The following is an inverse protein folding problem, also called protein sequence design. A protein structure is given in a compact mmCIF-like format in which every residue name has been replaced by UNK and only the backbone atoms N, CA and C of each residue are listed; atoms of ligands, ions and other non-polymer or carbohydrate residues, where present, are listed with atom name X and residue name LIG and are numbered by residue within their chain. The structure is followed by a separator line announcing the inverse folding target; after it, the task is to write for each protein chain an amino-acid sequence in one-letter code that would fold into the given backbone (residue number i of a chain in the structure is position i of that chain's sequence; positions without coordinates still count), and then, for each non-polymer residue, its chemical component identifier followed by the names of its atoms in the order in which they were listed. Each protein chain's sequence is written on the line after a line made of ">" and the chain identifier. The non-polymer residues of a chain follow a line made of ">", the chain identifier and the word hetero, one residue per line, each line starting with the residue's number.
data_IF_276896009878
#
_entry.id   IF_276896009878
#
_cell.length_a   1.000
_cell.length_b   1.000
_cell.length_c   1.000
_cell.angle_alpha   90.00
_cell.angle_beta   90.00
_cell.angle_gamma   90.00
#
_symmetry.space_group_name_H-M   'P 1'
#
loop_
_entity.id
_entity.type
_entity.pdbx_description
1 polymer ?
#
# COMPACT_ATOMS: atom_id res chain seq x y z
N UNK A 1 -15.29 14.51 -4.43
CA UNK A 1 -14.40 14.04 -4.69
C UNK A 1 -14.25 13.58 -6.09
N UNK A 2 -12.99 13.83 -6.34
CA UNK A 2 -12.41 12.57 -7.67
C UNK A 2 -12.86 11.39 -8.01
N UNK A 3 -12.39 10.61 -7.54
CA UNK A 3 -13.39 9.41 -7.92
C UNK A 3 -14.93 9.01 -7.74
N UNK A 4 -15.66 9.57 -7.02
CA UNK A 4 -17.20 10.11 -7.16
C UNK A 4 -17.30 10.23 -9.19
N UNK A 5 -17.02 11.24 -8.98
CA UNK A 5 -17.34 12.09 -10.18
C UNK A 5 -16.30 11.30 -11.25
N UNK A 6 -15.27 10.43 -11.14
CA UNK A 6 -15.00 9.18 -12.01
C UNK A 6 -15.87 7.95 -12.61
N UNK A 7 -16.62 8.00 -11.27
CA UNK A 7 -17.49 6.53 -10.97
C UNK A 7 -16.07 5.53 -10.69
N UNK A 8 -15.12 5.52 -10.19
CA UNK A 8 -14.25 4.76 -9.37
C UNK A 8 -14.87 3.87 -8.25
N UNK A 9 -15.53 5.08 -7.80
CA UNK A 9 -15.86 4.39 -5.85
C UNK A 9 -16.80 2.98 -6.36
N UNK A 10 -17.48 3.34 -7.07
CA UNK A 10 -18.80 2.22 -7.71
C UNK A 10 -18.42 0.80 -8.29
N UNK A 11 -17.54 0.74 -9.28
CA UNK A 11 -16.42 0.30 -9.84
C UNK A 11 -15.90 -0.85 -8.74
N UNK A 12 -15.34 -0.21 -7.81
CA UNK A 12 -14.64 -0.93 -6.75
C UNK A 12 -15.43 -1.91 -5.75
N UNK A 13 -16.83 -0.88 -5.46
CA UNK A 13 -17.39 -1.76 -4.80
C UNK A 13 -17.94 -2.97 -5.58
N UNK A 14 -18.53 -2.70 -7.13
CA UNK A 14 -18.85 -3.51 -7.55
C UNK A 14 -17.64 -4.65 -8.23
N UNK A 15 -16.98 -4.62 -7.80
CA UNK A 15 -16.04 -5.73 -8.25
C UNK A 15 -15.55 -6.50 -6.84
N UNK A 16 -15.56 -5.83 -6.11
CA UNK A 16 -15.82 -6.61 -3.87
C UNK A 16 -17.37 -7.41 -4.48
N UNK A 17 -18.09 -7.11 -4.89
CA UNK A 17 -19.16 -7.82 -4.83
C UNK A 17 -18.99 -9.48 -6.12
N UNK A 18 -18.42 -8.69 -7.02
CA UNK A 18 -18.75 -9.92 -8.03
C UNK A 18 -16.73 -10.76 -7.79
N UNK A 19 -16.44 -10.71 -6.28
CA UNK A 19 -15.59 -11.86 -6.09
C UNK A 19 -14.07 -11.30 -5.83
N UNK A 20 -13.82 -10.19 -6.44
CA UNK A 20 -12.83 -9.15 -6.60
C UNK A 20 -11.98 -9.07 -5.37
N UNK A 21 -10.61 -8.90 -5.27
CA UNK A 21 -9.87 -8.49 -3.77
C UNK A 21 -9.35 -6.95 -4.37
N UNK A 22 -9.56 -5.95 -2.90
CA UNK A 22 -8.58 -4.79 -2.73
C UNK A 22 -7.96 -4.63 -2.26
N UNK A 23 -6.76 -3.97 -2.30
CA UNK A 23 -5.55 -3.42 -1.66
C UNK A 23 -5.75 -1.86 -1.69
N UNK A 24 -5.77 -1.38 -0.83
CA UNK A 24 -5.78 0.53 -0.73
C UNK A 24 -4.53 0.72 0.27
N UNK A 25 -3.66 1.19 -0.78
CA UNK A 25 -2.38 1.64 -0.02
C UNK A 25 -2.33 3.78 0.57
N UNK A 26 -2.12 4.02 1.60
CA UNK A 26 -2.39 5.23 1.94
C UNK A 26 -3.37 6.01 2.07
N UNK A 27 -3.64 6.75 0.91
CA UNK A 27 -5.00 8.07 0.39
C UNK A 27 -6.00 6.70 0.35
N UNK A 28 -5.92 5.48 -0.76
CA UNK A 28 -6.65 3.87 -0.91
C UNK A 28 -7.19 3.91 0.61
N UNK A 29 -6.30 3.09 1.43
CA UNK A 29 -6.13 3.01 2.32
C UNK A 29 -8.04 3.72 3.50
N UNK A 30 -7.33 5.21 3.31
CA UNK A 30 -8.20 5.90 3.99
C UNK A 30 -9.89 5.70 3.39
N UNK A 31 -10.00 5.99 1.90
CA UNK A 31 -11.22 5.74 1.58
C UNK A 31 -11.54 4.17 1.53
N UNK A 32 -10.90 3.29 2.06
CA UNK A 32 -11.89 1.83 2.19
C UNK A 32 -12.59 2.18 3.28
N UNK A 33 -12.35 3.19 4.55
CA UNK A 33 -13.42 3.07 5.69
C UNK A 33 -14.54 3.71 5.30
N UNK A 34 -15.27 4.26 6.54
CA UNK A 34 -16.70 4.64 6.24
C UNK A 34 -16.38 6.44 6.48
N UNK A 35 -15.30 6.88 6.82
CA UNK A 35 -15.69 8.17 6.84
C UNK A 35 -14.54 8.65 6.90
N UNK A 36 -14.22 10.11 6.72
CA UNK A 36 -12.95 10.03 6.36
C UNK A 36 -13.32 12.14 6.79
N UNK A 37 -12.28 12.52 8.50
CA UNK A 37 -12.72 13.92 8.81
C UNK A 37 -11.34 14.48 8.66
N UNK A 38 -11.81 15.65 8.05
CA UNK A 38 -10.42 16.75 8.43
C UNK A 38 -11.08 17.87 9.22
N UNK A 39 -10.98 17.95 10.52
CA UNK A 39 -11.21 18.82 11.29
C UNK A 39 -10.85 19.93 11.31
N UNK A 40 -9.95 20.18 11.02
CA UNK A 40 -8.79 21.15 10.78
C UNK A 40 -8.36 22.31 9.64
N UNK A 41 -9.02 21.40 8.61
CA UNK A 41 -9.20 21.59 7.17
C UNK A 41 -7.52 21.48 6.50
N UNK A 42 -6.75 20.83 6.31
CA UNK A 42 -5.38 20.39 6.32
C UNK A 42 -5.55 19.57 4.98
N UNK A 43 -5.99 18.71 4.55
CA UNK A 43 -6.13 17.99 2.99
C UNK A 43 -6.98 19.03 2.22
N UNK A 44 -8.17 19.09 3.02
CA UNK A 44 -9.60 20.14 1.95
C UNK A 44 -10.17 20.89 2.54
N UNK A 45 -10.68 22.15 1.70
CA UNK A 45 -11.93 22.46 2.38
C UNK A 45 -12.89 21.79 2.73
N UNK A 46 -13.21 20.66 2.83
CA UNK A 46 -14.36 19.82 3.12
C UNK A 46 -14.19 19.34 4.37
N UNK A 47 -14.56 19.58 5.88
CA UNK A 47 -14.18 18.92 6.99
C UNK A 47 -14.79 17.14 6.83
N UNK A 48 -15.32 16.80 6.06
CA UNK A 48 -15.60 15.57 6.30
C UNK A 48 -15.92 15.04 4.83
N UNK A 49 -15.86 13.59 4.75
CA UNK A 49 -16.21 13.35 3.82
C UNK A 49 -16.46 11.77 3.80
N UNK A 50 -17.29 10.98 3.10
CA UNK A 50 -17.56 9.68 3.21
C UNK A 50 -16.18 8.92 2.56
N UNK A 51 -16.03 7.86 2.84
CA UNK A 51 -15.26 6.50 1.88
C UNK A 51 -16.22 5.43 1.28
N UNK A 52 -15.89 4.54 1.08
CA UNK A 52 -16.33 3.65 0.43
C UNK A 52 -17.00 2.36 1.47
N UNK A 53 -16.75 2.58 2.25
CA UNK A 53 -17.38 1.74 3.26
C UNK A 53 -17.14 0.48 3.71
N UNK A 54 -15.87 -0.27 3.10
CA UNK A 54 -15.53 -1.82 2.75
C UNK A 54 -14.76 -2.19 4.20
N UNK A 55 -14.38 -1.42 5.06
CA UNK A 55 -13.93 -1.32 6.08
C UNK A 55 -14.53 -0.32 7.24
N UNK A 56 -14.74 -0.66 8.56
CA UNK A 56 -15.65 -0.18 9.12
C UNK A 56 -14.35 0.69 10.07
N UNK A 57 -13.73 1.82 9.56
CA UNK A 57 -12.79 2.68 9.64
C UNK A 57 -12.95 3.96 9.83
N UNK A 58 -12.57 4.94 10.60
CA UNK A 58 -12.45 6.30 10.29
C UNK A 58 -11.31 6.68 10.12
N UNK A 59 -11.07 7.65 9.20
CA UNK A 59 -10.01 8.17 9.27
C UNK A 59 -9.64 9.43 9.78
N UNK A 60 -9.06 10.25 10.66
CA UNK A 60 -9.22 11.47 10.61
C UNK A 60 -7.60 12.40 10.49
N UNK A 61 -7.66 13.22 9.78
CA UNK A 61 -6.39 13.72 9.13
C UNK A 61 -5.91 14.64 10.21
N UNK A 62 -4.66 14.72 10.87
CA UNK A 62 -4.04 15.40 11.72
C UNK A 62 -2.98 15.99 11.41
N UNK A 63 -2.46 17.34 11.85
CA UNK A 63 -1.71 18.32 11.53
C UNK A 63 0.01 18.04 11.05
N UNK A 64 0.13 16.93 11.81
CA UNK A 64 1.53 15.88 11.56
C UNK A 64 1.57 15.34 10.51
N UNK A 65 2.48 15.52 9.53
CA UNK A 65 2.99 14.39 8.58
C UNK A 65 3.84 13.41 9.04
N UNK A 66 3.05 11.70 9.39
CA UNK A 66 4.04 11.04 9.76
C UNK A 66 5.08 10.62 8.26
N UNK A 67 6.34 10.76 8.77
CA UNK A 67 7.08 9.96 7.68
C UNK A 67 8.36 9.25 7.70
N UNK A 68 8.26 8.09 7.94
CA UNK A 68 9.02 7.07 8.60
C UNK A 68 9.33 5.97 7.68
N UNK A 69 10.90 5.99 7.52
CA UNK A 69 10.59 3.88 7.29
C UNK A 69 10.32 3.35 8.26
N UNK A 70 9.79 2.18 7.42
CA UNK A 70 9.05 1.04 8.36
C UNK A 70 9.60 -0.10 8.04
N UNK A 71 9.91 -1.23 9.22
CA UNK A 71 10.28 -2.44 8.97
C UNK A 71 8.66 -3.43 9.65
N UNK A 72 8.55 -4.39 9.34
CA UNK A 72 6.80 -4.42 9.71
C UNK A 72 7.20 -6.74 9.40
N UNK A 73 6.30 -7.38 9.21
CA UNK A 73 6.62 -8.58 9.30
C UNK A 73 4.82 -8.77 9.26
N UNK A 74 4.07 -9.97 8.53
CA UNK A 74 2.93 -10.02 8.10
C UNK A 74 2.09 -10.84 9.32
N UNK A 75 1.28 -11.22 9.73
CA UNK A 75 0.81 -11.25 11.27
C UNK A 75 -0.45 -12.98 10.64
N UNK A 76 -0.38 -13.47 11.40
CA UNK A 76 -0.51 -14.76 11.51
C UNK A 76 -2.13 -15.14 11.02
N UNK A 77 -3.11 -13.98 11.71
CA UNK A 77 -4.40 -13.75 11.48
C UNK A 77 -4.52 -12.97 9.98
N UNK A 78 -4.02 -12.23 9.49
CA UNK A 78 -4.36 -11.61 8.20
C UNK A 78 -3.66 -12.37 7.40
N UNK A 79 -3.31 -13.84 7.98
CA UNK A 79 -2.65 -14.66 6.43
C UNK A 79 -3.58 -16.27 6.68
N UNK A 80 -4.74 -16.06 7.10
CA UNK A 80 -5.38 -17.42 7.37
C UNK A 80 -6.14 -18.16 6.03
N UNK A 81 -6.33 -18.82 6.18
CA UNK A 81 -6.62 -19.88 4.77
C UNK A 81 -7.36 -19.57 3.82
N UNK A 82 -7.47 -18.81 2.90
CA UNK A 82 -8.04 -18.02 1.94
C UNK A 82 -8.61 -16.66 1.85
N UNK A 83 -7.66 -16.16 3.00
CA UNK A 83 -7.05 -14.74 2.86
C UNK A 83 -6.41 -14.27 1.67
N UNK A 84 -6.17 -13.40 1.37
CA UNK A 84 -5.16 -12.27 0.74
C UNK A 84 -3.94 -12.34 0.22
N UNK A 85 -3.97 -12.54 1.85
CA UNK A 85 -1.99 -12.83 2.12
C UNK A 85 -1.68 -14.22 3.05
N UNK A 86 -2.87 -15.24 2.51
CA UNK A 86 -2.59 -16.75 3.09
C UNK A 86 -1.10 -17.27 2.53
N UNK A 87 -0.46 -17.81 3.20
CA UNK A 87 1.12 -17.90 2.95
C UNK A 87 2.33 -16.79 3.18
N UNK A 88 1.58 -15.85 3.74
CA UNK A 88 2.79 -14.83 3.86
C UNK A 88 3.33 -14.44 5.15
N UNK A 89 2.64 -15.45 6.70
CA UNK A 89 2.84 -15.80 7.65
C UNK A 89 4.31 -15.02 7.89
N UNK A 90 4.85 -13.84 8.73
CA UNK A 90 5.61 -13.66 9.00
C UNK A 90 7.06 -13.18 7.89
N UNK A 91 6.29 -13.32 6.81
CA UNK A 91 7.40 -12.60 5.81
C UNK A 91 7.47 -10.89 6.05
N UNK A 92 8.55 -10.66 5.79
CA UNK A 92 8.86 -9.23 6.28
C UNK A 92 8.44 -8.26 5.29
N UNK A 93 8.41 -7.10 6.02
CA UNK A 93 7.82 -6.07 4.74
C UNK A 93 8.52 -4.82 5.34
N UNK A 94 9.65 -4.40 4.14
CA UNK A 94 10.38 -3.37 4.26
C UNK A 94 9.65 -2.24 3.40
N UNK A 95 9.12 -1.06 4.15
CA UNK A 95 8.44 0.35 3.44
C UNK A 95 8.71 1.86 4.00
N UNK A 96 7.76 2.31 3.77
CA UNK A 96 7.76 3.78 4.31
C UNK A 96 5.94 4.29 4.29
N UNK A 97 5.84 4.61 5.74
CA UNK A 97 5.00 5.25 5.56
C UNK A 97 4.74 7.41 5.18
N UNK A 98 4.04 7.36 4.59
CA UNK A 98 3.68 9.45 4.25
C UNK A 98 2.52 9.35 4.70
N UNK A 99 2.32 9.94 5.68
CA UNK A 99 0.34 10.71 6.07
C UNK A 99 0.34 10.88 6.99
N UNK A 100 -1.11 12.30 6.92
CA UNK A 100 -1.24 12.45 7.56
C UNK A 100 -2.80 12.35 8.49
N UNK A 101 -3.11 11.00 7.74
CA UNK A 101 -4.21 10.01 8.17
C UNK A 101 -4.02 9.60 9.45
N UNK A 102 -4.76 9.66 10.33
CA UNK A 102 -4.96 8.50 11.35
C UNK A 102 -5.90 7.38 11.78
N UNK A 103 -5.77 6.41 10.56
CA UNK A 103 -7.13 5.35 10.58
C UNK A 103 -7.21 4.16 11.91
N UNK A 104 -8.65 4.43 12.39
CA UNK A 104 -8.63 3.47 13.56
C UNK A 104 -10.59 2.97 13.16
N UNK A 105 -10.42 1.96 14.17
CA UNK A 105 -11.68 1.16 14.38
C UNK A 105 -11.61 -0.11 14.37
N UNK A 106 -13.24 -1.14 14.94
CA UNK A 106 -13.07 -2.10 15.29
C UNK A 106 -13.31 -3.20 14.21
N UNK A 107 -13.26 -4.27 14.53
CA UNK A 107 -14.15 -5.49 13.66
C UNK A 107 -13.16 -5.62 12.62
N UNK A 108 -11.48 -5.21 12.26
CA UNK A 108 -10.93 -5.41 11.33
C UNK A 108 -9.77 -5.90 11.96
N UNK A 109 -8.92 -6.96 11.27
CA UNK A 109 -7.83 -7.61 11.73
C UNK A 109 -6.47 -6.56 10.91
N UNK A 110 -5.56 -6.28 11.98
CA UNK A 110 -4.40 -5.71 11.79
C UNK A 110 -3.73 -6.01 10.96
N UNK A 111 -3.31 -6.14 10.09
CA UNK A 111 -2.21 -6.84 8.97
C UNK A 111 -0.68 -7.22 9.02
N UNK A 112 -0.15 -6.27 9.85
CA UNK A 112 0.95 -5.95 10.08
C UNK A 112 1.55 -5.88 11.25
N UNK A 113 2.27 -6.22 11.85
CA UNK A 113 3.00 -6.11 13.21
C UNK A 113 4.51 -5.22 12.61
N UNK A 114 3.96 -3.88 12.94
CA UNK A 114 5.54 -3.32 13.16
C UNK A 114 6.34 -3.39 14.10
N UNK A 115 7.63 -3.79 13.22
CA UNK A 115 9.19 -4.11 14.34
C UNK A 115 9.93 -2.85 14.67
N UNK A 116 10.02 -2.06 13.37
CA UNK A 116 10.71 -0.56 13.56
C UNK A 116 10.14 0.11 13.12
N UNK A 117 10.25 1.91 13.27
CA UNK A 117 10.47 2.68 12.83
C UNK A 117 11.79 3.95 12.78
N UNK A 118 12.55 4.12 11.59
CA UNK A 118 13.36 4.24 11.71
C UNK A 118 13.51 5.57 12.61
N UNK A 119 13.11 6.50 12.69
CA UNK A 119 13.03 7.56 13.40
C UNK A 119 11.63 7.84 14.74
N UNK A 120 10.89 6.87 14.82
CA UNK A 120 9.77 7.11 16.18
C UNK A 120 9.83 5.33 16.57
N UNK A 121 9.80 5.66 18.23
CA UNK A 121 9.66 4.36 18.75
C UNK A 121 8.24 3.39 18.38
N UNK A 122 8.63 2.28 18.34
CA UNK A 122 7.03 1.43 18.42
C UNK A 122 6.46 1.55 20.14
N UNK A 123 5.52 1.58 19.72
CA UNK A 123 4.11 1.87 20.94
C UNK A 123 3.22 0.82 21.12
N UNK A 124 2.89 0.33 21.89
CA UNK A 124 1.74 -0.06 21.96
C UNK A 124 0.24 0.22 21.05
N UNK A 125 0.62 1.80 20.99
CA UNK A 125 -0.96 1.82 20.33
C UNK A 125 -0.15 2.55 18.48
N UNK A 126 1.04 1.90 18.31
CA UNK A 126 1.55 2.20 16.82
C UNK A 126 2.58 0.73 16.28
N UNK A 127 2.23 -0.26 17.69
CA UNK A 127 2.73 -1.40 17.08
C UNK A 127 2.10 -2.56 15.62
N UNK A 128 1.29 -1.49 15.36
CA UNK A 128 0.09 -2.60 14.19
C UNK A 128 0.38 -1.29 13.26
N UNK A 129 -0.26 -2.05 11.38
CA UNK A 129 -0.45 -1.32 10.52
C UNK A 129 -1.15 -1.88 9.49
N UNK A 130 -1.87 -1.23 9.12
CA UNK A 130 -2.81 -1.67 8.17
C UNK A 130 -4.22 -2.57 8.39
N UNK A 131 -5.27 -3.29 7.51
CA UNK A 131 -6.41 -3.46 8.19
C UNK A 131 -6.91 -4.32 7.44
N UNK A 132 -7.39 -6.01 7.38
CA UNK A 132 -8.19 -6.59 6.49
C UNK A 132 -9.70 -7.01 7.23
N UNK A 133 -10.84 -6.92 6.39
CA UNK A 133 -11.79 -7.37 6.79
C UNK A 133 -11.30 -8.80 7.23
N UNK A 134 -13.08 -9.51 7.70
CA UNK A 134 -13.13 -10.61 8.28
C UNK A 134 -13.26 -12.13 6.82
N UNK A 135 -13.00 -11.93 5.71
CA UNK A 135 -13.20 -12.29 4.61
C UNK A 135 -11.80 -12.81 3.88
N UNK A 136 -10.88 -11.40 4.65
CA UNK A 136 -9.46 -11.13 3.83
C UNK A 136 -9.42 -11.25 2.31
N UNK A 137 -10.46 -10.08 1.24
CA UNK A 137 -10.84 -9.70 0.29
C UNK A 137 -10.15 -8.48 0.10
N UNK A 138 -10.67 -7.40 1.21
CA UNK A 138 -10.33 -5.98 1.68
C UNK A 138 -9.50 -5.64 2.57
N UNK A 139 -7.79 -5.32 2.04
CA UNK A 139 -6.97 -5.00 2.67
C UNK A 139 -5.93 -3.24 2.68
N UNK A 140 -5.89 -2.73 3.78
CA UNK A 140 -5.81 -1.65 3.43
C UNK A 140 -4.16 -1.36 4.01
N UNK A 141 -3.20 -0.41 4.16
CA UNK A 141 -2.25 -0.06 5.00
C UNK A 141 -1.60 1.05 4.34
N UNK A 142 -1.23 1.65 5.76
CA UNK A 142 0.13 3.27 5.15
C UNK A 142 1.22 2.66 4.92
N UNK A 143 1.92 1.37 4.58
CA UNK A 143 3.40 0.91 4.61
C UNK A 143 3.34 1.17 2.85
N UNK A 144 3.62 1.68 2.15
CA UNK A 144 4.19 2.07 0.63
C UNK A 144 5.48 1.27 0.30
N UNK A 145 5.35 0.88 -0.69
CA UNK A 145 6.25 -0.51 -1.05
C UNK A 145 5.48 -1.72 -0.96
N UNK A 146 4.68 -2.17 -0.54
CA UNK A 146 4.32 -3.40 0.11
C UNK A 146 4.70 -4.31 -1.27
N UNK A 147 4.08 -4.23 -2.03
CA UNK A 147 4.70 -5.47 -3.64
C UNK A 147 5.92 -5.28 -3.83
N UNK A 148 7.03 -4.72 -3.33
CA UNK A 148 8.00 -4.78 -3.15
C UNK A 148 9.09 -5.96 -2.75
N UNK A 149 7.84 -6.30 -1.76
CA UNK A 149 8.53 -7.38 -0.46
C UNK A 149 8.00 -9.00 -1.37
N UNK A 150 9.00 -9.35 -1.77
CA UNK A 150 8.94 -10.49 -3.08
C UNK A 150 8.13 -11.55 -2.21
N UNK A 151 8.24 -12.05 -1.16
CA UNK A 151 7.25 -12.76 -0.48
C UNK A 151 5.38 -12.52 -0.07
N UNK A 152 5.63 -11.26 0.41
CA UNK A 152 4.02 -10.76 -0.11
C UNK A 152 3.59 -11.08 -1.28
N UNK A 153 4.59 -9.98 -2.34
CA UNK A 153 3.83 -10.48 -3.32
C UNK A 153 3.20 -11.79 -4.18
N UNK A 154 4.51 -12.54 -3.58
CA UNK A 154 3.72 -13.82 -3.84
C UNK A 154 2.84 -14.51 -3.53
N UNK A 155 2.92 -14.35 -2.11
CA UNK A 155 1.30 -15.03 -2.13
C UNK A 155 0.15 -14.55 -1.95
N UNK A 156 0.20 -13.14 -2.12
CA UNK A 156 -0.86 -12.26 -2.81
C UNK A 156 -1.11 -12.98 -4.17
N UNK A 157 -0.56 -12.79 -4.97
CA UNK A 157 -1.06 -13.50 -6.04
C UNK A 157 -1.09 -14.79 -6.49
N UNK A 158 -0.29 -15.41 -5.81
CA UNK A 158 -0.53 -17.04 -5.36
C UNK A 158 -2.10 -17.63 -4.94
N UNK A 159 -2.51 -16.86 -3.59
CA UNK A 159 -4.02 -16.67 -3.20
C UNK A 159 -4.82 -16.47 -4.95
N UNK A 160 -4.36 -14.97 -5.26
CA UNK A 160 -5.52 -14.80 -6.74
C UNK A 160 -5.24 -15.64 -7.69
N UNK A 161 -4.89 -16.55 -7.81
CA UNK A 161 -4.41 -17.67 -9.09
C UNK A 161 -5.17 -18.25 -8.46
N UNK A 162 -5.05 -18.87 -7.25
CA UNK A 162 -5.80 -19.99 -6.39
C UNK A 162 -7.17 -19.77 -6.66
N UNK A 163 -7.60 -18.37 -6.43
CA UNK A 163 -9.23 -18.22 -6.72
C UNK A 163 -9.72 -18.09 -7.87
N UNK A 164 -8.73 -17.83 -9.10
CA UNK A 164 -9.17 -17.99 -10.42
C UNK A 164 -9.42 -19.06 -10.64
N UNK A 165 -8.56 -20.06 -10.04
CA UNK A 165 -8.45 -21.39 -10.69
C UNK A 165 -6.99 -21.31 -11.94
N UNK A 166 -5.96 -20.79 -11.86
CA UNK A 166 -5.04 -20.37 -12.70
C UNK A 166 -3.79 -20.92 -11.64
N UNK A 167 -2.92 -21.50 -12.31
CA UNK A 167 -1.24 -21.64 -12.17
C UNK A 167 -1.28 -19.77 -12.43
N UNK A 168 0.08 -19.83 -11.66
CA UNK A 168 0.93 -18.85 -11.58
C UNK A 168 2.26 -19.14 -12.66
N UNK A 169 2.55 -18.68 -13.79
CA UNK A 169 3.79 -18.72 -14.30
C UNK A 169 4.96 -18.78 -13.27
N UNK A 170 6.07 -20.05 -13.60
CA UNK A 170 7.62 -19.66 -13.42
C UNK A 170 7.94 -18.38 -13.27
N UNK A 171 8.61 -17.45 -12.03
CA UNK A 171 8.67 -16.76 -11.60
C UNK A 171 9.92 -16.42 -12.74
N UNK A 172 10.18 -15.16 -13.86
CA UNK A 172 11.50 -14.79 -13.96
C UNK A 172 11.86 -14.04 -12.90
N UNK A 173 12.97 -14.04 -12.40
CA UNK A 173 13.88 -13.00 -11.42
C UNK A 173 14.15 -12.42 -12.22
N UNK A 174 13.14 -11.31 -12.30
CA UNK A 174 13.42 -9.73 -12.94
C UNK A 174 13.53 -9.20 -11.45
N UNK A 175 15.23 -8.85 -11.32
CA UNK A 175 15.59 -8.22 -10.54
C UNK A 175 15.26 -6.43 -11.02
N UNK A 176 14.97 -6.10 -9.94
CA UNK A 176 14.64 -4.60 -9.81
C UNK A 176 16.08 -3.49 -10.13
N UNK A 177 17.13 -4.28 -10.29
CA UNK A 177 18.33 -3.42 -10.97
C UNK A 177 18.27 -3.04 -12.22
N UNK A 178 17.93 -4.78 -12.73
CA UNK A 178 17.53 -5.00 -14.44
C UNK A 178 16.34 -3.65 -14.57
N UNK A 179 15.27 -3.67 -14.46
CA UNK A 179 14.36 -2.97 -14.69
C UNK A 179 15.07 -1.48 -14.41
N UNK A 180 15.41 -0.96 -13.60
CA UNK A 180 16.02 0.44 -13.61
C UNK A 180 17.48 0.52 -14.51
N UNK A 181 18.22 -0.47 -14.97
CA UNK A 181 18.61 -0.22 -15.94
C UNK A 181 18.25 0.06 -17.45
N UNK A 182 17.52 -1.21 -17.18
CA UNK A 182 16.34 -0.72 -18.68
C UNK A 182 15.70 0.41 -18.95
N UNK A 183 14.99 1.36 -17.66
CA UNK A 183 15.16 2.79 -18.05
C UNK A 183 15.93 3.26 -18.27
N UNK A 184 16.98 3.46 -17.21
CA UNK A 184 18.28 4.28 -17.15
C UNK A 184 18.46 4.21 -18.68
N UNK A 185 18.85 3.30 -19.35
CA UNK A 185 19.15 3.03 -20.62
C UNK A 185 18.50 3.92 -21.78
N UNK A 186 16.95 3.84 -21.49
CA UNK A 186 16.25 4.10 -22.20
C UNK A 186 15.74 5.46 -22.15
N UNK A 187 16.34 6.67 -20.69
CA UNK A 187 16.34 7.90 -20.56
C UNK A 187 17.65 8.40 -21.01
N UNK A 188 18.95 7.32 -20.91
CA UNK A 188 20.38 8.09 -22.07
C UNK A 188 20.05 7.95 -23.32
N UNK A 189 19.24 6.90 -24.33
CA UNK A 189 18.55 6.61 -25.22
C UNK A 189 17.74 8.04 -26.35
N UNK A 190 16.99 8.49 -25.11
CA UNK A 190 16.37 9.72 -25.36
C UNK A 190 16.67 10.96 -25.06
N UNK A 191 17.50 10.95 -24.37
CA UNK A 191 17.82 12.33 -24.06
C UNK A 191 19.28 12.65 -24.48
N UNK A 192 19.37 14.10 -24.40
CA UNK A 192 21.30 14.44 -24.72
C UNK A 192 22.17 14.79 -23.06
N UNK A 193 22.24 13.67 -22.71
CA UNK A 193 22.94 13.14 -21.59
C UNK A 193 24.48 14.08 -21.25
N UNK A 194 25.04 14.36 -22.20
CA UNK A 194 26.33 15.04 -22.83
C UNK A 194 25.90 16.41 -21.98
N UNK A 195 24.68 17.12 -22.66
CA UNK A 195 24.42 18.44 -22.17
C UNK A 195 23.91 18.35 -20.30
N UNK A 196 23.45 17.42 -20.45
CA UNK A 196 22.78 17.73 -18.92
C UNK A 196 23.72 17.12 -18.01
N UNK A 197 25.07 16.23 -18.24
CA UNK A 197 26.19 16.12 -17.24
C UNK A 197 26.59 17.37 -17.60
N UNK A 198 27.17 18.35 -18.61
CA UNK A 198 27.41 19.70 -18.57
C UNK A 198 26.57 20.72 -17.73
N UNK A 199 25.52 20.57 -17.90
CA UNK A 199 24.93 21.57 -16.83
C UNK A 199 24.81 21.36 -15.35
N UNK A 200 25.13 19.84 -14.77
CA UNK A 200 24.98 19.78 -13.43
C UNK A 200 26.45 19.21 -13.28
N UNK A 201 27.44 19.98 -13.75
CA UNK A 201 29.03 20.40 -13.89
C UNK A 201 29.62 18.57 -13.41
N UNK A 202 28.96 17.56 -13.81
CA UNK A 202 29.56 16.17 -13.97
C UNK A 202 30.08 16.10 -15.37
N UNK A 203 31.03 14.79 -15.06
CA UNK A 203 31.88 14.45 -15.93
C UNK A 203 31.50 12.79 -16.45
N UNK A 204 30.59 12.52 -17.64
CA UNK A 204 30.53 10.95 -17.93
C UNK A 204 31.22 10.11 -16.82
N UNK A 205 30.90 9.27 -16.49
CA UNK A 205 31.81 8.08 -16.02
C UNK A 205 31.91 7.14 -17.22
N UNK A 206 33.11 7.02 -17.10
CA UNK A 206 33.87 5.76 -18.56
C UNK A 206 33.64 4.53 -18.18
#
# INVERSE_FOLDING_TARGET
>A
MWMERQGLSQAVVRAIDHGSAVIGICGGYQMLGKTLLDPDRIESDIGAADGLGLLPLITTFAGTKETHRVEATVRQEASAPGHLMSGAVGEPVIGYEIHMGQTSGEGVIPAFNVVDRADAAVTSATAFDGALDANGRVMGTYIHGLFHNAGVRRAILGELARRKGVGLPEGVDVTRDREYDRLADWVRDSLRMDLIYDMVGMTPAL
#
